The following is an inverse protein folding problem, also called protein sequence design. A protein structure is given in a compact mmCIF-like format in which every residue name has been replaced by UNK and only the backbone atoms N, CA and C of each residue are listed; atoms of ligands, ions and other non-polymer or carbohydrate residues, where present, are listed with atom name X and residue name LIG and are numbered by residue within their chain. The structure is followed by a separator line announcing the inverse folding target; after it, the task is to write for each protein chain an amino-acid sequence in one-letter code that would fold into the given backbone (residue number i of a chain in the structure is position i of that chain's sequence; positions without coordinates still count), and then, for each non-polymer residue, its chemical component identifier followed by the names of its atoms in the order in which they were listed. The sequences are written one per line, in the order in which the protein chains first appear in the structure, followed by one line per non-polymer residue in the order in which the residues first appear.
data_IF_868466946207
#
_entry.id   IF_868466946207
#
_cell.length_a   1.000
_cell.length_b   1.000
_cell.length_c   1.000
_cell.angle_alpha   90.00
_cell.angle_beta   90.00
_cell.angle_gamma   90.00
#
_symmetry.space_group_name_H-M   'P 1'
#
loop_
_entity.id
_entity.type
_entity.pdbx_description
1 polymer ?
#
# COMPACT_ATOMS: atom_id res chain seq x y z
N UNK A 1 -31.09 66.51 3.68
CA UNK A 1 -29.82 66.45 3.90
C UNK A 1 -29.78 64.35 5.07
N UNK A 2 -28.76 63.64 4.30
CA UNK A 2 -27.80 63.45 3.50
C UNK A 2 -27.64 62.13 3.60
N UNK A 3 -27.81 61.25 2.25
CA UNK A 3 -27.23 60.11 2.14
C UNK A 3 -26.07 59.64 2.28
N UNK A 4 -25.77 58.57 3.21
CA UNK A 4 -24.58 57.67 3.30
C UNK A 4 -24.93 56.26 2.78
N UNK A 5 -25.08 56.16 1.95
CA UNK A 5 -24.56 54.91 0.92
C UNK A 5 -23.31 54.82 1.33
N UNK A 6 -23.34 53.23 2.40
CA UNK A 6 -22.18 52.40 2.93
C UNK A 6 -21.97 51.49 1.96
N UNK A 7 -20.58 52.14 1.43
CA UNK A 7 -19.81 51.64 0.51
C UNK A 7 -19.65 49.82 -0.32
N UNK A 8 -20.00 49.69 -1.21
CA UNK A 8 -19.63 48.40 -2.29
C UNK A 8 -18.04 47.97 -1.95
N UNK A 9 -17.94 47.55 -0.62
CA UNK A 9 -16.86 46.53 -0.40
C UNK A 9 -17.19 45.18 -1.12
N UNK A 10 -16.54 45.06 -2.60
CA UNK A 10 -16.72 43.53 -2.99
C UNK A 10 -15.72 43.21 -2.41
N UNK A 11 -15.39 42.59 -1.36
CA UNK A 11 -14.91 41.25 -1.14
C UNK A 11 -15.22 39.93 -1.79
N UNK A 12 -14.38 39.85 -3.06
CA UNK A 12 -13.79 38.53 -3.64
C UNK A 12 -13.02 37.84 -2.71
N UNK A 13 -13.96 37.25 -1.46
CA UNK A 13 -13.26 35.84 -0.99
C UNK A 13 -13.14 35.00 -2.02
N UNK A 14 -12.56 34.69 -2.74
CA UNK A 14 -11.81 33.66 -3.42
C UNK A 14 -12.05 32.48 -2.13
N UNK A 15 -12.91 32.22 -1.64
CA UNK A 15 -12.90 30.35 -1.37
C UNK A 15 -12.10 30.36 -1.59
N UNK A 16 -10.81 29.72 -1.40
CA UNK A 16 -9.93 28.82 -2.25
C UNK A 16 -10.69 27.57 -0.89
N UNK A 17 -11.84 26.84 -1.88
CA UNK A 17 -12.48 25.55 -1.87
C UNK A 17 -11.20 24.68 -1.82
N UNK A 18 -10.74 24.46 -0.27
CA UNK A 18 -9.80 23.37 -0.06
C UNK A 18 -10.21 21.98 -0.83
N UNK A 19 -9.69 22.01 -1.81
CA UNK A 19 -9.87 20.18 -2.90
C UNK A 19 -9.76 19.78 -2.12
N UNK A 20 -10.76 18.94 -1.65
CA UNK A 20 -10.35 17.45 -0.53
C UNK A 20 -10.31 16.44 -1.40
N UNK A 21 -8.85 15.86 -0.93
CA UNK A 21 -7.77 14.87 -1.70
C UNK A 21 -9.16 13.69 -1.45
N UNK A 22 -9.16 13.57 -2.77
CA UNK A 22 -9.85 12.19 -3.23
C UNK A 22 -8.84 10.85 -2.44
N UNK A 23 -9.37 10.04 -1.62
CA UNK A 23 -8.84 8.88 -1.31
C UNK A 23 -9.56 7.62 -1.93
N UNK A 24 -8.91 6.98 -2.95
CA UNK A 24 -9.95 5.89 -2.92
C UNK A 24 -10.17 4.66 -1.86
N UNK A 25 -11.27 4.18 -2.39
CA UNK A 25 -12.21 3.41 -1.05
C UNK A 25 -11.68 1.70 -1.33
N UNK A 26 -11.54 1.55 -2.55
CA UNK A 26 -10.84 0.09 -3.29
C UNK A 26 -9.81 -0.10 -2.99
N UNK A 27 -9.24 -1.22 -2.93
CA UNK A 27 -7.72 -1.34 -3.13
C UNK A 27 -7.22 -1.55 -4.53
N UNK A 28 -6.14 -0.84 -4.55
CA UNK A 28 -5.57 -0.63 -5.99
C UNK A 28 -5.10 -1.88 -7.28
N UNK A 29 -4.88 -3.29 -5.79
CA UNK A 29 -4.20 -4.54 -6.44
C UNK A 29 -4.64 -5.34 -5.06
N UNK A 30 -4.88 -6.28 -5.22
CA UNK A 30 -5.35 -7.65 -4.15
C UNK A 30 -4.45 -9.00 -5.36
N UNK A 31 -3.96 -9.47 -3.93
CA UNK A 31 -3.03 -10.16 -3.63
C UNK A 31 -4.17 -11.69 -3.47
N UNK A 32 -3.68 -13.00 -3.97
CA UNK A 32 -4.73 -13.84 -2.86
C UNK A 32 -3.49 -14.71 -2.60
N UNK A 33 -3.58 -14.63 -1.01
CA UNK A 33 -3.04 -15.21 -0.37
C UNK A 33 -3.34 -16.81 0.63
N UNK A 34 -3.39 -17.48 0.11
CA UNK A 34 -4.29 -18.89 0.64
C UNK A 34 -3.19 -19.26 1.56
N UNK A 35 -3.96 -20.11 2.44
CA UNK A 35 -3.33 -20.72 3.92
C UNK A 35 -2.68 -19.16 4.59
N UNK A 36 -3.44 -18.29 4.81
CA UNK A 36 -2.58 -17.35 5.57
C UNK A 36 -2.87 -17.59 6.98
N UNK A 37 -2.04 -18.19 8.27
CA UNK A 37 -2.47 -18.17 9.56
C UNK A 37 -2.82 -17.20 9.93
N UNK A 38 -4.04 -17.00 10.52
CA UNK A 38 -4.70 -15.77 11.35
C UNK A 38 -3.88 -15.92 12.69
N UNK A 39 -2.87 -15.66 13.16
CA UNK A 39 -2.14 -15.48 14.40
C UNK A 39 -1.99 -14.01 14.75
N UNK A 40 -2.83 -13.49 16.11
CA UNK A 40 -2.50 -11.99 16.41
C UNK A 40 -0.91 -11.61 16.72
N UNK A 41 -0.77 -12.46 17.44
CA UNK A 41 1.48 -12.29 17.57
C UNK A 41 2.17 -12.56 16.62
N UNK A 42 1.93 -12.97 15.16
CA UNK A 42 2.62 -12.80 14.30
C UNK A 42 2.66 -11.85 13.24
N UNK A 43 4.15 -11.50 12.41
CA UNK A 43 4.06 -10.37 11.59
C UNK A 43 4.59 -11.04 10.49
N UNK A 44 3.36 -11.72 9.69
CA UNK A 44 3.49 -12.31 8.50
C UNK A 44 3.82 -12.27 7.46
N UNK A 45 3.85 -10.03 7.31
CA UNK A 45 3.79 -9.55 6.19
C UNK A 45 5.08 -8.74 6.57
N UNK A 46 5.77 -7.92 5.45
CA UNK A 46 6.85 -7.14 5.66
C UNK A 46 7.33 -6.36 4.28
N UNK A 47 7.32 -4.81 4.35
CA UNK A 47 7.34 -4.22 2.85
C UNK A 47 8.75 -3.78 3.17
N UNK A 48 9.78 -4.32 2.01
CA UNK A 48 11.06 -3.75 2.02
C UNK A 48 11.23 -2.55 1.30
N UNK A 49 12.35 -1.58 1.71
CA UNK A 49 12.43 -0.67 1.24
C UNK A 49 12.96 -0.53 -0.65
N UNK A 50 13.05 -1.98 -1.27
CA UNK A 50 13.14 -2.03 -2.17
C UNK A 50 12.22 -2.62 -3.58
N UNK A 51 10.82 -1.96 -2.87
CA UNK A 51 9.87 -2.54 -3.02
C UNK A 51 9.29 -4.07 -3.34
N UNK A 52 9.76 -4.55 -2.46
CA UNK A 52 9.66 -5.84 -2.04
C UNK A 52 8.88 -6.67 -0.82
N UNK A 53 7.78 -7.11 -1.29
CA UNK A 53 6.82 -7.58 -0.34
C UNK A 53 7.24 -8.96 -0.15
N UNK A 54 7.50 -9.17 1.39
CA UNK A 54 7.65 -11.09 1.69
C UNK A 54 6.17 -10.97 2.63
N UNK A 55 5.76 -12.32 2.52
CA UNK A 55 4.91 -12.46 2.47
C UNK A 55 5.12 -14.33 3.34
N UNK A 56 4.44 -14.32 4.34
CA UNK A 56 4.69 -15.84 4.92
C UNK A 56 2.91 -16.41 4.93
N UNK A 57 3.19 -17.94 3.71
CA UNK A 57 1.99 -18.39 3.96
C UNK A 57 2.44 -19.73 4.68
N UNK A 58 1.77 -20.10 5.76
CA UNK A 58 2.05 -21.90 5.89
C UNK A 58 3.66 -21.86 6.53
N UNK A 59 3.93 -22.56 6.14
CA UNK A 59 5.29 -22.71 5.90
C UNK A 59 6.31 -22.14 4.59
N UNK A 60 5.69 -21.42 3.85
CA UNK A 60 6.17 -20.51 2.86
C UNK A 60 6.31 -19.23 2.73
N UNK A 61 7.20 -18.62 2.25
CA UNK A 61 7.71 -17.35 2.13
C UNK A 61 7.74 -16.82 0.56
N UNK A 62 6.60 -16.06 0.62
CA UNK A 62 6.85 -15.57 -0.63
C UNK A 62 6.93 -13.98 -1.02
N UNK A 63 7.64 -13.89 -1.82
CA UNK A 63 8.55 -12.13 -2.30
C UNK A 63 7.46 -11.92 -3.43
N UNK A 64 7.37 -10.48 -3.31
CA UNK A 64 6.64 -10.15 -4.51
C UNK A 64 7.07 -8.88 -4.67
N UNK A 65 7.90 -8.48 -6.04
CA UNK A 65 8.38 -7.37 -6.24
C UNK A 65 7.20 -6.34 -6.53
N UNK A 66 7.56 -5.05 -6.40
CA UNK A 66 5.99 -4.42 -7.08
C UNK A 66 6.66 -3.37 -8.17
N UNK A 67 7.78 -3.34 -7.69
CA UNK A 67 8.42 -2.29 -9.19
C UNK A 67 8.21 -3.28 -10.75
N UNK A 68 8.29 -4.68 -10.58
CA UNK A 68 7.63 -5.50 -12.14
C UNK A 68 7.10 -6.62 -11.69
N UNK A 69 6.11 -7.28 -10.75
CA UNK A 69 5.24 -7.48 -10.80
C UNK A 69 5.62 -8.85 -10.76
N UNK A 70 6.80 -9.12 -10.16
CA UNK A 70 7.34 -10.95 -10.34
C UNK A 70 6.84 -11.53 -9.09
N UNK A 71 6.68 -12.22 -8.46
CA UNK A 71 6.62 -13.40 -7.76
C UNK A 71 7.82 -14.35 -7.61
N UNK A 72 8.62 -14.34 -6.55
CA UNK A 72 9.50 -15.77 -6.40
C UNK A 72 9.03 -16.24 -4.89
N UNK A 73 8.54 -17.64 -5.11
CA UNK A 73 8.99 -18.36 -4.30
C UNK A 73 10.36 -19.09 -3.27
N UNK A 74 10.46 -18.50 -1.96
CA UNK A 74 11.35 -18.44 -1.46
C UNK A 74 11.87 -20.03 -0.63
N UNK A 75 10.70 -20.89 -0.83
CA UNK A 75 11.09 -22.07 -0.59
C UNK A 75 11.64 -23.57 -1.57
N UNK A 76 12.23 -23.02 -2.64
CA UNK A 76 12.33 -23.78 -3.51
C UNK A 76 14.21 -23.94 -3.46
N UNK A 77 15.03 -22.85 -2.73
CA UNK A 77 16.12 -23.42 -2.83
C UNK A 77 16.81 -23.98 -1.58
N UNK A 78 16.16 -24.41 -0.48
CA UNK A 78 16.91 -25.07 0.22
C UNK A 78 16.79 -26.85 -0.18
N UNK A 79 15.43 -27.00 -0.65
CA UNK A 79 15.12 -28.28 -0.58
C UNK A 79 16.47 -28.83 -2.07
N UNK A 80 16.56 -28.39 -3.04
CA UNK A 80 17.44 -28.38 -3.93
C UNK A 80 18.85 -28.25 -3.59
N UNK A 81 19.30 -27.47 -2.51
CA UNK A 81 20.89 -27.04 -1.87
C UNK A 81 21.25 -28.33 -1.44
N UNK A 82 20.16 -29.68 -0.76
CA UNK A 82 20.89 -30.61 -0.16
C UNK A 82 21.33 -31.54 -1.12
N UNK A 83 20.41 -31.57 -2.47
CA UNK A 83 21.07 -32.43 -3.61
C UNK A 83 22.28 -32.20 -4.05
N UNK A 84 23.40 -31.37 -4.08
CA UNK A 84 24.28 -31.36 -4.32
C UNK A 84 25.76 -31.69 -3.59
N UNK A 85 25.40 -32.44 -2.42
CA UNK A 85 26.73 -32.65 -1.18
C UNK A 85 26.00 -33.94 -0.95
N UNK A 86 26.78 -34.66 -2.48
CA UNK A 86 26.82 -36.56 -2.11
C UNK A 86 27.78 -36.35 -3.24
#
# INVERSE_FOLDING_TARGET
MLTALYDSASSNQSKVARTKRYIPQSADRTLDAPDLVDDFYLNLLDWGSRNVLSIALDNTVYLWNSSKGLWFEMVWLWKTACKWRQ
#
